data_IF_304795812569
#
_entry.id   IF_304795812569
#
_cell.length_a   1.000
_cell.length_b   1.000
_cell.length_c   1.000
_cell.angle_alpha   90.00
_cell.angle_beta   90.00
_cell.angle_gamma   90.00
#
_symmetry.space_group_name_H-M   'P 1'
#
loop_
_entity.id
_entity.type
_entity.pdbx_description
1 polymer ?
#
# COMPACT_ATOMS: atom_id res chain seq x y z
N UNK A 1 0.89 -20.58 -5.67
CA UNK A 1 0.41 -18.95 -5.37
C UNK A 1 -0.20 -18.35 -6.37
N UNK A 2 -1.56 -18.18 -6.16
CA UNK A 2 -2.43 -17.27 -7.17
C UNK A 2 -2.11 -15.76 -6.89
N UNK A 3 -2.01 -15.21 -7.88
CA UNK A 3 -1.82 -13.90 -8.18
C UNK A 3 -1.82 -12.80 -7.26
N UNK A 4 -3.49 -12.90 -6.80
CA UNK A 4 -4.35 -12.52 -5.82
C UNK A 4 -3.52 -12.57 -4.17
N UNK A 5 -3.23 -13.58 -3.75
CA UNK A 5 -2.59 -13.58 -2.31
C UNK A 5 -0.91 -13.24 -2.67
N UNK A 6 -0.21 -12.50 -3.73
CA UNK A 6 0.96 -11.95 -3.48
C UNK A 6 0.84 -10.30 -3.75
N UNK A 7 -0.30 -9.91 -4.13
CA UNK A 7 -0.88 -8.58 -4.27
C UNK A 7 -1.41 -8.16 -3.06
N UNK A 8 -2.10 -9.33 -2.02
CA UNK A 8 -2.75 -9.18 -0.82
C UNK A 8 -1.34 -9.03 0.17
N UNK A 9 -0.54 -9.67 0.03
CA UNK A 9 0.81 -9.63 1.03
C UNK A 9 1.84 -8.11 0.82
N UNK A 10 1.59 -7.68 -0.50
CA UNK A 10 2.17 -6.45 -0.88
C UNK A 10 1.21 -5.95 0.25
N UNK A 11 -0.22 -5.42 0.02
CA UNK A 11 -0.88 -4.54 0.59
C UNK A 11 -0.68 -4.31 1.84
N UNK A 12 -0.38 -5.39 2.54
CA UNK A 12 -0.43 -5.65 3.64
C UNK A 12 0.95 -5.03 4.10
N UNK A 13 2.08 -5.11 3.57
CA UNK A 13 3.46 -4.83 3.91
C UNK A 13 3.62 -3.39 3.62
N UNK A 14 2.78 -2.92 2.60
CA UNK A 14 2.37 -1.36 2.64
C UNK A 14 1.68 -0.15 3.55
N UNK A 15 1.07 -1.17 4.35
CA UNK A 15 -0.09 -0.79 5.43
C UNK A 15 0.88 -1.11 7.09
N UNK A 16 1.29 -2.01 6.87
CA UNK A 16 2.83 -2.16 7.92
C UNK A 16 4.09 -1.19 8.10
N UNK A 17 4.36 -0.74 6.88
CA UNK A 17 5.61 0.34 6.91
C UNK A 17 6.69 -0.33 7.17
N UNK A 18 6.62 -1.54 7.56
CA UNK A 18 7.90 -2.48 7.95
C UNK A 18 9.19 -2.75 7.04
N UNK A 19 9.90 -3.21 7.42
CA UNK A 19 10.68 -3.82 6.26
C UNK A 19 9.78 -5.19 5.32
N UNK A 20 10.70 -5.48 4.19
CA UNK A 20 10.28 -6.52 3.44
C UNK A 20 9.86 -7.47 4.31
N UNK A 21 9.12 -8.79 3.56
CA UNK A 21 8.67 -9.32 4.35
C UNK A 21 10.28 -10.56 4.64
N UNK A 22 10.75 -10.73 3.61
CA UNK A 22 11.95 -11.61 3.55
C UNK A 22 12.67 -11.66 4.74
N UNK A 23 13.03 -10.29 5.59
CA UNK A 23 13.53 -9.92 6.76
C UNK A 23 12.78 -10.47 8.13
N UNK A 24 11.32 -10.61 7.71
CA UNK A 24 10.47 -11.05 9.25
C UNK A 24 10.93 -12.35 10.03
N UNK A 25 11.25 -11.66 10.92
CA UNK A 25 11.56 -12.45 12.38
C UNK A 25 10.42 -12.96 12.68
N UNK A 26 10.29 -14.46 13.60
CA UNK A 26 8.97 -14.99 14.20
C UNK A 26 8.40 -13.42 15.22
N UNK A 27 9.00 -12.96 15.89
CA UNK A 27 8.53 -12.27 16.43
C UNK A 27 7.32 -11.32 15.66
N UNK A 28 7.69 -10.57 14.61
CA UNK A 28 7.35 -9.62 13.62
C UNK A 28 6.09 -10.01 13.17
N UNK A 29 5.46 -11.61 13.21
CA UNK A 29 4.66 -12.42 12.99
C UNK A 29 4.05 -12.55 14.26
N UNK A 30 4.55 -12.46 15.33
CA UNK A 30 3.64 -12.35 16.48
C UNK A 30 3.35 -10.87 16.68
N UNK A 31 3.82 -9.86 16.44
CA UNK A 31 3.26 -8.39 16.58
C UNK A 31 2.41 -8.01 15.43
N UNK A 32 2.42 -8.60 14.13
CA UNK A 32 1.05 -8.92 12.96
C UNK A 32 -0.13 -9.34 13.85
N UNK A 33 0.32 -10.37 13.56
CA UNK A 33 -0.83 -11.64 15.17
C UNK A 33 -1.81 -10.19 15.66
N UNK A 34 -1.09 -9.97 16.51
CA UNK A 34 -1.66 -9.10 17.66
C UNK A 34 -2.57 -7.89 16.80
N UNK A 35 -1.87 -7.28 15.68
CA UNK A 35 -2.51 -6.10 15.26
C UNK A 35 -3.55 -6.53 14.54
N UNK A 36 -3.73 -7.66 14.05
CA UNK A 36 -4.87 -8.72 13.23
C UNK A 36 -6.11 -8.32 14.21
N UNK A 37 -5.50 -9.07 15.20
CA UNK A 37 -6.80 -9.31 15.89
C UNK A 37 -7.21 -8.29 16.66
N UNK A 38 -6.25 -6.98 17.32
CA UNK A 38 -6.71 -5.60 17.61
C UNK A 38 -8.05 -4.70 16.97
N UNK A 39 -7.58 -5.26 15.12
CA UNK A 39 -8.20 -4.64 13.78
C UNK A 39 -9.68 -5.33 13.88
N UNK A 40 -9.56 -6.52 13.88
CA UNK A 40 -10.60 -7.36 12.81
C UNK A 40 -11.29 -8.17 14.04
N UNK A 41 -10.69 -8.26 15.44
CA UNK A 41 -11.36 -9.33 16.70
C UNK A 41 -11.23 -10.69 16.08
N UNK A 42 -10.45 -10.78 15.23
CA UNK A 42 -10.00 -12.58 14.97
C UNK A 42 -8.88 -12.75 14.79
N UNK A 43 -8.54 -13.95 15.77
CA UNK A 43 -7.17 -14.23 16.04
C UNK A 43 -6.71 -14.91 15.20
N UNK A 44 -5.70 -14.87 14.59
CA UNK A 44 -4.80 -15.57 13.48
C UNK A 44 -3.51 -16.05 14.36
N UNK A 45 -3.22 -17.13 14.14
CA UNK A 45 -1.68 -18.05 15.00
C UNK A 45 -0.53 -17.06 13.98
N UNK A 46 0.51 -16.88 14.46
CA UNK A 46 1.78 -16.15 14.21
C UNK A 46 2.68 -17.68 13.45
N UNK A 47 2.42 -18.35 13.68
CA UNK A 47 2.93 -19.62 12.52
C UNK A 47 2.20 -19.90 11.39
N UNK A 48 0.83 -19.10 11.84
CA UNK A 48 0.12 -19.33 10.31
C UNK A 48 0.64 -18.72 9.16
N UNK A 49 0.47 -16.86 9.66
CA UNK A 49 0.66 -15.81 9.39
C UNK A 49 2.69 -16.21 8.78
N UNK A 50 3.33 -16.98 9.46
CA UNK A 50 4.57 -17.53 8.92
C UNK A 50 4.78 -18.58 7.74
N UNK A 51 4.07 -19.56 7.70
CA UNK A 51 3.64 -19.78 6.66
C UNK A 51 2.76 -19.66 5.34
N UNK A 52 2.12 -18.30 5.68
CA UNK A 52 1.08 -17.97 4.66
C UNK A 52 2.50 -17.35 3.84
N UNK A 53 3.33 -16.34 4.43
CA UNK A 53 4.43 -15.52 3.64
C UNK A 53 6.13 -16.42 3.40
N UNK A 54 6.15 -17.39 4.13
CA UNK A 54 7.25 -18.38 3.82
C UNK A 54 7.10 -19.27 3.00
N UNK A 55 6.22 -20.31 2.97
CA UNK A 55 5.75 -21.24 2.47
C UNK A 55 4.69 -20.82 1.70
N UNK A 56 4.69 -21.44 -0.19
CA UNK A 56 3.45 -21.84 -0.90
C UNK A 56 2.20 -22.58 -0.49
N UNK A 57 2.26 -22.96 0.84
CA UNK A 57 1.21 -23.79 1.36
C UNK A 57 -0.41 -22.92 1.05
N UNK A 58 -1.53 -23.52 0.92
CA UNK A 58 -2.70 -23.53 0.62
C UNK A 58 -3.28 -22.71 2.45
N UNK A 59 -3.43 -21.20 1.96
CA UNK A 59 -3.56 -20.67 3.23
C UNK A 59 -5.47 -21.07 3.38
N UNK A 60 -5.61 -21.23 4.44
CA UNK A 60 -7.07 -20.95 5.25
C UNK A 60 -7.95 -19.98 4.89
N UNK A 61 -9.19 -20.36 4.60
CA UNK A 61 -10.15 -19.36 4.38
C UNK A 61 -10.30 -18.08 5.09
N UNK A 62 -10.53 -18.80 6.27
CA UNK A 62 -10.53 -17.66 7.67
C UNK A 62 -9.44 -16.59 7.60
N UNK A 63 -7.69 -17.46 7.51
CA UNK A 63 -6.64 -16.22 7.33
C UNK A 63 -6.90 -15.32 6.48
N UNK A 64 -7.24 -15.90 4.91
CA UNK A 64 -7.21 -15.08 3.74
C UNK A 64 -8.11 -13.70 4.45
N UNK A 65 -9.22 -14.29 4.72
CA UNK A 65 -10.87 -13.27 5.48
C UNK A 65 -9.90 -12.17 6.18
N UNK A 66 -9.30 -12.57 7.30
CA UNK A 66 -8.68 -11.59 8.19
C UNK A 66 -8.03 -10.86 8.15
N UNK A 67 -6.73 -11.44 6.98
CA UNK A 67 -5.83 -10.40 6.30
C UNK A 67 -6.69 -9.24 5.45
N UNK A 68 -7.80 -9.69 4.86
CA UNK A 68 -8.66 -8.95 3.56
C UNK A 68 -8.92 -7.33 4.46
N UNK A 69 -9.51 -8.65 5.62
CA UNK A 69 -10.19 -7.21 6.69
C UNK A 69 -8.93 -6.47 7.57
N UNK A 70 -8.28 -6.74 7.83
CA UNK A 70 -6.87 -6.10 7.98
C UNK A 70 -6.39 -4.88 7.14
N UNK A 71 -6.46 -5.04 6.11
CA UNK A 71 -6.32 -4.26 4.67
C UNK A 71 -8.00 -3.74 3.91
N UNK A 72 -8.58 -3.10 5.07
CA UNK A 72 -9.74 -2.63 4.96
C UNK A 72 -10.90 -2.67 4.10
N UNK A 73 -10.83 -4.08 3.62
CA UNK A 73 -11.57 -5.01 2.83
C UNK A 73 -12.83 -5.70 3.57
N UNK A 74 -13.98 -6.00 2.95
CA UNK A 74 -15.25 -6.79 3.66
C UNK A 74 -15.06 -8.24 4.05
N UNK A 75 -14.28 -8.64 2.84
CA UNK A 75 -14.14 -10.39 2.82
C UNK A 75 -12.75 -10.36 1.74
N UNK A 76 -12.17 -12.15 1.93
CA UNK A 76 -11.36 -12.11 0.80
C UNK A 76 -11.84 -12.17 -0.61
N UNK A 77 -13.11 -12.38 -1.27
CA UNK A 77 -13.52 -12.30 -2.22
C UNK A 77 -13.29 -10.54 -2.51
N UNK A 78 -14.43 -9.66 -1.42
CA UNK A 78 -14.28 -9.14 -1.91
C UNK A 78 -12.69 -7.90 -2.40
N UNK A 79 -12.09 -8.33 -1.74
CA UNK A 79 -10.43 -8.48 -2.34
C UNK A 79 -10.28 -8.55 -3.44
N UNK A 80 -10.52 -9.83 -3.22
CA UNK A 80 -10.27 -10.36 -4.68
C UNK A 80 -10.72 -9.71 -6.03
N UNK A 81 -11.92 -8.89 -5.76
CA UNK A 81 -12.89 -8.58 -6.80
C UNK A 81 -12.39 -7.26 -7.13
N UNK A 82 -12.60 -6.55 -6.28
CA UNK A 82 -11.74 -5.17 -6.32
C UNK A 82 -10.17 -4.84 -7.10
N UNK A 83 -9.59 -6.09 -6.66
CA UNK A 83 -8.02 -6.19 -6.98
C UNK A 83 -8.04 -7.03 -8.41
N UNK A 84 -9.43 -7.51 -8.79
CA UNK A 84 -9.34 -8.05 -10.26
C UNK A 84 -9.29 -6.93 -11.54
N UNK A 85 -8.56 -5.90 -11.00
CA UNK A 85 -8.44 -5.15 -12.02
C UNK A 85 -7.07 -5.02 -13.02
N UNK A 86 -7.61 -5.96 -13.82
CA UNK A 86 -6.30 -6.03 -14.88
C UNK A 86 -7.60 -6.91 -16.33
N UNK A 87 -9.03 -6.70 -15.94
CA UNK A 87 -9.39 -6.77 -17.45
C UNK A 87 -11.22 -6.45 -16.99
N UNK A 88 -11.78 -6.20 -17.93
CA UNK A 88 -12.97 -5.51 -17.43
C UNK A 88 -14.00 -4.36 -17.31
N UNK A 89 -13.54 -3.28 -18.34
CA UNK A 89 -14.83 -2.31 -18.52
C UNK A 89 -14.88 -0.64 -17.15
N UNK A 90 -14.23 -0.13 -17.02
CA UNK A 90 -14.66 1.39 -16.98
C UNK A 90 -16.27 1.11 -17.04
N UNK A 91 -17.05 1.35 -16.21
CA UNK A 91 -18.39 1.89 -16.30
C UNK A 91 -17.73 3.19 -15.63
N UNK A 92 -18.32 4.39 -16.04
CA UNK A 92 -17.82 5.69 -16.68
C UNK A 92 -18.38 6.25 -15.19
N UNK A 93 -19.46 6.04 -14.48
CA UNK A 93 -20.40 6.74 -13.58
C UNK A 93 -19.91 6.60 -11.69
N UNK A 94 -18.79 6.44 -11.55
CA UNK A 94 -18.69 6.27 -9.83
C UNK A 94 -17.48 6.98 -9.76
N UNK A 95 -16.23 7.57 -11.24
CA UNK A 95 -15.65 8.71 -10.33
C UNK A 95 -15.65 9.69 -10.29
N UNK A 96 -16.75 9.74 -9.64
CA UNK A 96 -17.00 11.60 -9.06
C UNK A 96 -16.63 11.68 -7.56
N UNK A 97 -16.13 10.71 -6.20
CA UNK A 97 -16.36 10.73 -5.03
C UNK A 97 -15.44 10.22 -4.38
N UNK A 98 -14.17 9.16 -4.85
CA UNK A 98 -12.97 8.80 -4.06
C UNK A 98 -11.64 9.11 -5.20
N UNK A 99 -11.70 10.25 -5.22
CA UNK A 99 -10.08 10.36 -5.96
C UNK A 99 -9.08 9.77 -4.95
N UNK A 100 -8.21 8.60 -4.81
CA UNK A 100 -7.02 8.36 -3.91
C UNK A 100 -6.51 9.14 -4.15
N UNK A 101 -6.11 9.61 -2.85
CA UNK A 101 -5.40 11.29 -2.43
C UNK A 101 -3.77 10.62 -2.75
N UNK A 102 -3.33 10.97 -3.64
CA UNK A 102 -2.15 10.71 -4.76
C UNK A 102 -1.01 11.41 -3.63
N UNK A 103 -0.20 10.68 -2.46
CA UNK A 103 1.17 11.13 -1.68
C UNK A 103 1.61 12.06 -2.91
N UNK A 104 2.10 13.18 -2.86
CA UNK A 104 2.71 14.27 -4.06
C UNK A 104 4.26 14.10 -3.02
N UNK A 105 5.37 13.43 -3.89
CA UNK A 105 6.52 12.82 -3.27
C UNK A 105 7.36 14.47 -3.01
N UNK A 106 7.35 15.31 -1.73
CA UNK A 106 8.27 15.89 -1.16
C UNK A 106 9.06 16.61 -2.28
N UNK A 107 9.92 15.25 -3.11
CA UNK A 107 10.93 15.64 -4.21
C UNK A 107 10.29 16.16 -5.12
N UNK A 108 9.15 16.46 -5.50
CA UNK A 108 8.65 17.52 -6.28
C UNK A 108 8.58 19.05 -5.89
N UNK A 109 8.44 19.05 -5.04
CA UNK A 109 8.12 20.42 -4.21
C UNK A 109 9.15 21.15 -4.47
N UNK A 110 10.43 20.42 -3.68
CA UNK A 110 11.39 20.99 -3.68
C UNK A 110 11.77 21.47 -5.40
N UNK A 111 11.67 20.51 -6.55
CA UNK A 111 12.09 20.84 -7.58
C UNK A 111 11.30 22.55 -8.13
N UNK A 112 10.05 22.47 -7.75
CA UNK A 112 9.01 23.73 -8.10
C UNK A 112 9.61 24.98 -7.30
N UNK A 113 10.24 24.86 -5.93
CA UNK A 113 10.61 26.50 -5.51
C UNK A 113 12.17 25.83 -6.32
N UNK A 114 12.93 25.07 -6.09
CA UNK A 114 14.37 25.84 -6.79
C UNK A 114 14.38 26.79 -8.64
N UNK A 115 13.18 26.18 -9.10
CA UNK A 115 13.04 26.63 -10.41
C UNK A 115 12.20 28.41 -10.10
N UNK A 116 11.67 28.61 -8.87
CA UNK A 116 10.71 29.64 -8.62
C UNK A 116 11.86 30.78 -8.26
N UNK A 117 13.03 30.31 -7.28
CA UNK A 117 14.19 30.62 -6.88
C UNK A 117 15.30 30.99 -8.46
N UNK A 118 15.39 29.85 -9.27
CA UNK A 118 16.33 30.31 -10.24
C UNK A 118 15.65 31.40 -11.08
N UNK A 119 14.56 31.41 -11.14
CA UNK A 119 14.04 32.31 -12.53
C UNK A 119 13.85 34.02 -11.84
N UNK A 120 13.53 34.33 -10.15
CA UNK A 120 14.12 35.31 -9.35
C UNK A 120 15.32 35.84 -9.51
N UNK A 121 16.26 34.58 -9.33
CA UNK A 121 17.43 35.24 -9.77
C UNK A 121 17.80 35.75 -11.21
N UNK A 122 17.27 34.91 -12.32
CA UNK A 122 18.03 35.31 -13.64
C UNK A 122 17.04 36.64 -13.90
N UNK A 123 16.09 36.84 -14.22
CA UNK A 123 15.76 38.21 -13.90
C UNK A 123 16.08 39.46 -13.30
N UNK A 124 16.79 38.97 -12.05
CA UNK A 124 17.66 40.44 -11.41
C UNK A 124 19.01 40.59 -12.03
N UNK A 125 19.87 39.55 -12.46
CA UNK A 125 20.94 39.27 -12.62
C UNK A 125 20.32 40.17 -14.57
N UNK A 126 19.09 40.03 -15.56
CA UNK A 126 18.61 40.44 -17.02
C UNK A 126 18.95 42.31 -16.22
N UNK A 127 18.27 42.85 -15.39
CA UNK A 127 17.70 44.16 -15.30
C UNK A 127 19.05 44.78 -14.33
N UNK A 128 20.46 43.85 -14.16
CA UNK A 128 21.51 44.57 -13.71
C UNK A 128 21.92 44.42 -15.16
N UNK A 129 22.49 43.80 -16.06
CA UNK A 129 23.17 43.93 -17.18
C UNK A 129 22.60 44.76 -18.25
N UNK A 130 21.22 44.93 -18.55
CA UNK A 130 20.30 45.97 -19.43
C UNK A 130 20.66 47.33 -18.60
N UNK A 131 21.05 47.59 -17.21
CA UNK A 131 21.05 48.96 -16.88
C UNK A 131 22.94 49.68 -17.09
#
# INVERSE_FOLDING_TARGET
MTRQTADLKQQIERILRWEPSRHWRPRDFAQLSERIERHTQQYVAAQELQLFWQSSAEPSSGLLDALARFADYDDWTDFCDRNFYGDVTLDEETQLLHAPMWEIPIRWVIAICWLSVIGSIVVAALLIWKR
#
